data_IF_627254079919
#
_entry.id   IF_627254079919
#
_cell.length_a   1.000
_cell.length_b   1.000
_cell.length_c   1.000
_cell.angle_alpha   90.00
_cell.angle_beta   90.00
_cell.angle_gamma   90.00
#
_symmetry.space_group_name_H-M   'P 1'
#
loop_
_entity.id
_entity.type
_entity.pdbx_description
1 polymer ?
#
# COMPACT_ATOMS: atom_id res chain seq x y z
N UNK A 1 15.79 10.21 -11.24
CA UNK A 1 16.10 9.67 -9.86
C UNK A 1 16.57 7.85 -9.99
N UNK A 2 17.64 7.21 -9.04
CA UNK A 2 17.55 6.21 -9.24
C UNK A 2 17.36 5.18 -8.23
N UNK A 3 17.03 4.16 -7.75
CA UNK A 3 16.93 3.37 -6.52
C UNK A 3 17.44 1.98 -6.89
N UNK A 4 18.79 1.67 -6.15
CA UNK A 4 19.15 0.49 -6.45
C UNK A 4 19.57 0.59 -7.94
N UNK A 5 19.92 -0.24 -8.45
CA UNK A 5 19.90 -0.55 -9.83
C UNK A 5 18.86 0.36 -10.91
N UNK A 6 17.49 0.19 -10.66
CA UNK A 6 16.79 0.97 -11.19
C UNK A 6 16.57 3.11 -11.24
N UNK A 7 16.47 3.07 -12.73
CA UNK A 7 15.57 4.44 -12.83
C UNK A 7 14.50 4.74 -12.96
N UNK A 8 14.17 6.05 -13.05
CA UNK A 8 12.33 6.52 -12.86
C UNK A 8 12.00 7.78 -12.46
N UNK A 9 11.12 8.39 -12.47
CA UNK A 9 11.16 9.94 -12.42
C UNK A 9 10.00 10.09 -11.40
N UNK A 10 10.62 11.57 -10.59
CA UNK A 10 9.98 12.05 -9.19
C UNK A 10 9.91 13.45 -9.92
N UNK A 11 8.44 13.73 -9.74
CA UNK A 11 8.27 15.29 -9.94
C UNK A 11 7.22 15.74 -8.91
N UNK A 12 7.53 17.37 -8.64
CA UNK A 12 6.22 17.63 -7.87
C UNK A 12 5.39 18.45 -8.88
N UNK A 13 4.02 18.75 -8.41
CA UNK A 13 3.33 19.43 -9.21
C UNK A 13 3.55 21.11 -9.00
N UNK A 14 3.27 21.87 -10.17
CA UNK A 14 3.64 23.16 -10.53
C UNK A 14 2.95 23.56 -8.97
N UNK A 15 3.57 25.16 -8.55
CA UNK A 15 4.66 25.40 -8.80
C UNK A 15 6.03 24.81 -8.76
N UNK A 16 6.14 23.81 -7.80
CA UNK A 16 7.26 22.88 -7.24
C UNK A 16 7.98 22.20 -8.69
N UNK A 17 7.59 22.20 -9.43
CA UNK A 17 8.04 20.87 -10.21
C UNK A 17 6.82 20.70 -11.82
N UNK A 18 6.77 20.10 -12.44
CA UNK A 18 6.49 20.19 -14.25
C UNK A 18 5.71 18.58 -13.63
N UNK A 19 5.06 17.96 -12.64
CA UNK A 19 4.06 17.28 -12.70
C UNK A 19 4.49 16.04 -13.56
N UNK A 20 5.91 15.90 -13.79
CA UNK A 20 6.03 14.23 -14.89
C UNK A 20 6.44 13.30 -14.19
N UNK A 21 5.82 12.90 -13.31
CA UNK A 21 5.61 11.73 -12.59
C UNK A 21 5.58 11.69 -10.95
N UNK A 22 5.53 10.68 -9.76
CA UNK A 22 5.00 10.54 -8.58
C UNK A 22 5.72 11.45 -7.67
N UNK A 23 5.10 12.47 -6.90
CA UNK A 23 5.81 13.16 -5.80
C UNK A 23 6.66 12.12 -4.90
N UNK A 24 7.89 12.56 -4.05
CA UNK A 24 8.10 11.81 -3.19
C UNK A 24 7.14 11.04 -2.44
N UNK A 25 6.22 11.78 -1.89
CA UNK A 25 5.08 11.41 -0.48
C UNK A 25 4.67 9.70 -1.34
N UNK A 26 4.12 10.00 -2.86
CA UNK A 26 3.56 9.20 -3.56
C UNK A 26 4.35 8.07 -3.87
N UNK A 27 5.46 8.02 -3.55
CA UNK A 27 7.08 6.76 -4.21
C UNK A 27 7.25 5.70 -2.62
N UNK A 28 6.74 6.99 -1.78
CA UNK A 28 6.99 6.17 -0.52
C UNK A 28 5.60 5.56 0.19
N UNK A 29 4.06 6.01 -0.37
CA UNK A 29 3.17 5.27 -0.44
C UNK A 29 3.48 3.87 -1.68
N UNK A 30 3.92 4.49 -2.59
CA UNK A 30 3.80 3.30 -3.78
C UNK A 30 4.59 2.30 -2.83
N UNK A 31 5.86 2.79 -2.10
CA UNK A 31 6.78 1.15 -1.68
C UNK A 31 6.32 0.57 -0.54
N UNK A 32 4.89 1.26 0.54
CA UNK A 32 4.07 0.08 1.11
C UNK A 32 3.33 -0.20 0.76
N UNK A 33 2.44 0.10 -0.49
CA UNK A 33 1.16 -0.37 -1.38
C UNK A 33 2.19 -1.88 -1.97
N UNK A 34 3.46 -1.62 -2.43
CA UNK A 34 4.51 -2.79 -2.88
C UNK A 34 4.76 -4.00 -2.09
N UNK A 35 5.24 -3.46 -0.64
CA UNK A 35 5.89 -4.13 0.11
C UNK A 35 4.64 -4.83 1.24
N UNK A 36 3.09 -4.57 1.27
CA UNK A 36 2.08 -5.09 1.28
C UNK A 36 1.93 -6.05 0.48
N UNK A 37 1.71 -6.04 -0.92
CA UNK A 37 1.06 -7.06 -1.92
C UNK A 37 2.27 -8.19 -1.94
N UNK A 38 3.03 -8.05 -2.18
CA UNK A 38 4.38 -8.80 -1.79
C UNK A 38 4.33 -9.84 -0.84
N UNK A 39 4.14 -8.83 0.67
CA UNK A 39 3.53 -9.56 1.72
C UNK A 39 2.68 -10.77 2.22
N UNK A 40 1.12 -10.53 1.43
CA UNK A 40 0.04 -10.67 1.40
C UNK A 40 0.52 -12.17 0.32
N UNK A 41 1.13 -11.80 -0.32
CA UNK A 41 0.75 -13.49 -1.55
C UNK A 41 2.05 -14.19 -0.95
N UNK A 42 2.98 -13.81 -0.31
CA UNK A 42 4.19 -14.54 0.31
C UNK A 42 3.23 -15.56 1.50
N UNK A 43 2.36 -14.79 2.37
CA UNK A 43 1.86 -15.35 2.93
C UNK A 43 0.78 -16.41 2.58
N UNK A 44 -0.11 -16.34 1.50
CA UNK A 44 -1.14 -16.97 1.44
C UNK A 44 -0.23 -18.03 0.25
N UNK A 45 0.57 -18.20 -0.13
CA UNK A 45 1.27 -19.23 -0.33
C UNK A 45 2.07 -20.53 0.32
N UNK A 46 2.63 -19.60 1.54
CA UNK A 46 2.88 -20.53 2.79
C UNK A 46 2.03 -21.33 3.22
N UNK A 47 1.02 -20.55 3.24
CA UNK A 47 -0.59 -21.20 3.95
C UNK A 47 -1.17 -22.21 2.90
N UNK A 48 -1.02 -22.44 1.10
CA UNK A 48 -1.79 -22.64 0.34
C UNK A 48 -2.83 -22.36 0.26
N UNK A 49 -3.24 -21.10 0.58
CA UNK A 49 -4.28 -20.19 -0.07
C UNK A 49 -4.55 -19.65 -1.71
N UNK A 50 -5.99 -20.05 -1.94
CA UNK A 50 -6.04 -19.55 -3.75
C UNK A 50 -6.46 -18.16 -3.87
N UNK A 51 -5.38 -17.34 -3.24
CA UNK A 51 -5.19 -15.76 -3.27
C UNK A 51 -4.74 -15.23 -4.84
N UNK A 52 -5.69 -14.43 -5.30
CA UNK A 52 -5.78 -14.48 -7.13
C UNK A 52 -5.32 -12.93 -7.24
N UNK A 53 -5.55 -11.98 -7.63
CA UNK A 53 -5.15 -10.57 -7.62
C UNK A 53 -5.51 -10.32 -6.59
N UNK A 54 -4.42 -9.09 -6.16
CA UNK A 54 -4.12 -8.00 -4.87
C UNK A 54 -4.10 -6.75 -5.84
N UNK A 55 -4.27 -5.71 -5.34
CA UNK A 55 -4.96 -4.69 -5.51
C UNK A 55 -4.63 -3.93 -4.53
N UNK A 56 -3.47 -3.06 -4.20
CA UNK A 56 -3.19 -2.25 -3.17
C UNK A 56 -2.71 -0.64 -3.31
N UNK A 57 -3.88 -0.04 -3.38
CA UNK A 57 -3.77 1.49 -3.15
C UNK A 57 -3.24 2.13 -1.57
N UNK A 58 -2.31 3.54 -1.84
CA UNK A 58 -2.08 4.00 -0.89
C UNK A 58 -2.28 5.56 -1.28
N UNK A 59 -2.56 6.07 -0.05
CA UNK A 59 -2.88 7.72 -0.05
C UNK A 59 -1.59 8.06 1.06
N UNK A 60 -1.02 9.37 0.59
CA UNK A 60 -0.45 10.06 1.81
C UNK A 60 -1.31 11.28 2.17
N UNK A 61 -1.84 11.92 4.00
CA UNK A 61 -1.78 13.01 4.04
C UNK A 61 -0.76 13.55 5.15
N UNK A 62 -0.67 15.04 5.31
CA UNK A 62 0.22 15.45 6.25
C UNK A 62 -1.03 16.18 6.82
N UNK A 63 -1.41 16.14 8.51
CA UNK A 63 -1.99 16.94 9.68
C UNK A 63 -1.01 17.75 11.04
N UNK A 64 -0.70 18.94 10.44
CA UNK A 64 0.29 19.05 11.56
C UNK A 64 -0.31 19.50 12.96
N UNK A 65 -1.80 19.33 13.10
CA UNK A 65 -2.62 19.07 14.60
C UNK A 65 -2.36 17.97 14.78
N UNK A 66 -2.26 16.33 14.21
CA UNK A 66 -1.87 14.89 14.57
C UNK A 66 -0.43 15.15 14.82
N UNK A 67 -0.96 13.74 16.07
CA UNK A 67 0.55 12.85 16.77
C UNK A 67 0.35 11.50 16.30
N UNK A 68 0.90 11.14 15.08
CA UNK A 68 1.72 11.30 14.35
C UNK A 68 1.47 12.46 13.29
N UNK A 69 2.20 13.77 12.53
CA UNK A 69 1.34 14.33 11.44
C UNK A 69 1.10 13.41 9.93
N UNK A 70 2.00 12.86 10.01
CA UNK A 70 1.92 11.80 8.57
C UNK A 70 0.92 10.88 8.68
N UNK A 71 0.03 10.55 7.77
CA UNK A 71 -0.63 9.88 7.92
C UNK A 71 -0.79 9.04 6.20
N UNK A 72 -0.99 7.57 6.47
CA UNK A 72 -1.30 6.97 4.96
C UNK A 72 -2.55 5.62 5.32
N UNK A 73 -3.10 6.55 4.16
CA UNK A 73 -4.57 5.75 3.92
C UNK A 73 -4.16 4.41 2.80
N UNK A 74 -4.21 3.02 3.20
CA UNK A 74 -4.44 2.12 2.39
C UNK A 74 -5.52 1.26 1.93
N UNK A 75 -5.69 1.39 1.35
CA UNK A 75 -6.97 0.63 0.67
C UNK A 75 -6.56 -0.79 -0.17
N UNK A 76 -7.06 -2.15 -0.17
CA UNK A 76 -6.97 -3.58 -0.48
C UNK A 76 -7.97 -3.97 -0.96
N UNK A 77 -7.82 -4.87 -2.23
CA UNK A 77 -8.77 -5.43 -2.35
C UNK A 77 -8.17 -6.75 -2.94
N UNK A 78 -8.62 -7.92 -2.66
CA UNK A 78 -8.63 -9.64 -2.80
C UNK A 78 -9.42 -10.39 -3.25
N UNK A 79 -9.00 -10.92 -4.71
CA UNK A 79 -9.74 -11.77 -5.52
C UNK A 79 -9.16 -13.20 -4.60
N UNK A 80 -10.26 -13.85 -5.64
CA UNK A 80 -9.75 -15.54 -5.08
C UNK A 80 -10.32 -16.15 -3.87
N UNK A 81 -11.05 -17.77 -4.00
CA UNK A 81 -11.60 -18.16 -2.93
C UNK A 81 -11.32 -18.29 -1.45
N UNK A 82 -11.06 -17.26 -1.00
CA UNK A 82 -10.85 -16.71 0.15
C UNK A 82 -12.15 -16.74 1.43
N UNK A 83 -12.39 -17.52 2.43
CA UNK A 83 -13.24 -17.61 3.36
C UNK A 83 -12.68 -16.20 4.13
N UNK A 84 -13.82 -15.74 5.04
CA UNK A 84 -14.14 -14.35 6.23
C UNK A 84 -13.07 -14.38 7.05
N UNK A 85 -12.58 -15.62 7.38
CA UNK A 85 -11.33 -15.81 8.18
C UNK A 85 -9.55 -15.84 7.45
N UNK A 86 -10.01 -15.90 6.54
CA UNK A 86 -8.56 -16.26 5.53
C UNK A 86 -8.21 -14.49 4.95
N UNK A 87 -9.49 -13.78 5.02
CA UNK A 87 -9.62 -12.45 4.44
C UNK A 87 -9.73 -11.95 5.49
N UNK A 88 -9.81 -11.51 6.63
CA UNK A 88 -9.60 -10.56 7.98
C UNK A 88 -8.09 -11.28 8.33
N UNK A 89 -7.63 -12.58 8.54
CA UNK A 89 -6.04 -13.03 8.26
C UNK A 89 -4.94 -12.16 7.82
N UNK A 90 -5.51 -11.90 6.48
CA UNK A 90 -4.44 -11.25 5.37
C UNK A 90 -4.49 -9.95 5.57
N UNK A 91 -5.55 -9.16 6.19
CA UNK A 91 -5.47 -7.74 6.36
C UNK A 91 -5.03 -7.50 7.95
N UNK A 92 -4.54 -8.62 8.94
CA UNK A 92 -3.50 -8.84 10.14
C UNK A 92 -2.18 -8.83 9.78
N UNK A 93 -2.09 -9.80 8.28
CA UNK A 93 -0.57 -9.67 7.95
C UNK A 93 -0.15 -8.22 7.03
N UNK A 94 -0.82 -7.73 6.77
CA UNK A 94 -0.59 -6.59 5.77
C UNK A 94 -0.12 -5.37 6.72
N UNK A 95 -0.26 -5.35 8.31
CA UNK A 95 0.58 -4.83 9.20
C UNK A 95 1.37 -5.50 9.44
N UNK A 96 2.14 -6.46 9.05
CA UNK A 96 3.52 -7.45 9.28
C UNK A 96 4.83 -7.00 8.36
N UNK A 97 4.12 -6.22 7.22
CA UNK A 97 4.61 -5.83 5.90
C UNK A 97 6.29 -5.41 6.22
N UNK A 98 7.19 -5.25 5.95
CA UNK A 98 8.45 -4.46 6.69
C UNK A 98 8.21 -2.66 6.32
N UNK A 99 8.03 -2.33 5.53
CA UNK A 99 7.68 -1.02 4.93
C UNK A 99 6.70 -0.55 5.96
N UNK A 100 5.27 -1.24 6.32
CA UNK A 100 4.43 -0.50 7.69
C UNK A 100 5.41 -0.57 8.83
N UNK A 101 6.26 -1.62 9.03
CA UNK A 101 6.85 -1.51 10.56
C UNK A 101 7.73 -0.16 10.65
N UNK A 102 8.42 -0.03 9.48
CA UNK A 102 9.36 0.86 9.39
C UNK A 102 8.46 2.64 9.71
N UNK A 103 7.41 2.68 8.89
CA UNK A 103 6.48 3.73 8.90
C UNK A 103 5.57 3.89 10.33
N UNK A 104 5.07 2.73 10.46
CA UNK A 104 4.48 3.25 11.98
C UNK A 104 5.53 3.94 13.04
N UNK A 105 6.80 4.10 13.35
CA UNK A 105 7.76 4.71 14.28
C UNK A 105 7.05 6.19 13.89
N UNK A 106 6.95 6.77 13.02
CA UNK A 106 6.65 8.25 13.25
C UNK A 106 5.52 8.86 12.04
N UNK A 107 4.80 7.75 11.78
CA UNK A 107 3.00 8.22 10.66
C UNK A 107 1.98 7.03 10.92
N UNK A 108 1.19 7.65 10.87
CA UNK A 108 -0.21 6.09 11.45
C UNK A 108 -0.57 5.62 9.82
N UNK A 109 -0.96 4.28 9.40
CA UNK A 109 -1.35 3.53 8.77
C UNK A 109 -2.51 2.97 8.93
N UNK A 110 -3.88 3.86 8.21
CA UNK A 110 -4.91 3.38 7.76
C UNK A 110 -5.04 2.29 6.97
N UNK A 111 -5.80 1.14 7.19
CA UNK A 111 -6.31 -0.36 5.99
C UNK A 111 -7.54 -0.22 6.26
N UNK A 112 -8.28 0.01 4.71
CA UNK A 112 -9.59 -0.61 4.47
C UNK A 112 -9.84 -1.64 3.21
N UNK A 113 -10.58 -2.73 3.52
CA UNK A 113 -10.65 -3.54 2.65
C UNK A 113 -12.07 -3.39 1.53
N UNK A 114 -11.25 -3.61 0.52
CA UNK A 114 -12.58 -3.19 -0.52
C UNK A 114 -12.92 -4.62 -1.22
N UNK A 115 -14.18 -4.75 -1.16
CA UNK A 115 -14.61 -5.56 -2.35
C UNK A 115 -14.25 -5.33 -3.43
N UNK A 116 -14.53 -5.98 -4.96
CA UNK A 116 -14.01 -5.95 -6.22
C UNK A 116 -15.42 -4.65 -6.40
N UNK A 117 -14.85 -3.57 -7.77
CA UNK A 117 -16.21 -2.99 -8.52
C UNK A 117 -16.72 -4.11 -9.63
N UNK A 118 -17.90 -4.36 -8.84
CA UNK A 118 -18.82 -5.22 -10.07
C UNK A 118 -18.47 -5.37 -12.01
N UNK A 119 -18.54 -6.07 -12.62
CA UNK A 119 -17.79 -6.12 -13.77
C UNK A 119 -18.32 -4.79 -14.40
N UNK A 120 -18.01 -4.07 -14.99
CA UNK A 120 -18.14 -3.46 -16.11
C UNK A 120 -18.92 -4.37 -17.41
N UNK A 121 -19.92 -4.01 -17.73
CA UNK A 121 -20.80 -4.81 -18.67
C UNK A 121 -20.35 -4.58 -20.10
#
# INVERSE_FOLDING_TARGET
MTAGPAGFVADQPAPAGLDLGPTPHEIVAAGLAACTAQTLRLYAARKGWALGRVEVSVTSSTDAAADPPEHFERTISLDGELDEAQRARLLQIAEACPIHKLLTRGASVGTTLTGPPLPAA
#
